data_IF_011946916948
#
_entry.id   IF_011946916948
#
_cell.length_a   1.000
_cell.length_b   1.000
_cell.length_c   1.000
_cell.angle_alpha   90.00
_cell.angle_beta   90.00
_cell.angle_gamma   90.00
#
_symmetry.space_group_name_H-M   'P 1'
#
loop_
_entity.id
_entity.type
_entity.pdbx_description
1 polymer ?
#
# COMPACT_ATOMS: atom_id res chain seq x y z
N UNK A 1 20.77 -10.40 -0.21
CA UNK A 1 19.94 -8.80 0.04
C UNK A 1 19.31 -9.87 0.98
N UNK A 2 18.96 -8.90 2.14
CA UNK A 2 17.89 -9.47 2.77
C UNK A 2 16.56 -9.63 2.80
N UNK A 3 16.61 -11.29 2.86
CA UNK A 3 15.23 -11.98 2.58
C UNK A 3 14.70 -12.71 4.09
N UNK A 4 13.52 -12.85 4.45
CA UNK A 4 12.98 -13.65 5.98
C UNK A 4 11.88 -14.42 5.29
N UNK A 5 11.95 -15.78 6.22
CA UNK A 5 10.59 -16.27 5.80
C UNK A 5 9.98 -15.80 6.90
N UNK A 6 8.71 -16.00 6.00
CA UNK A 6 7.11 -15.43 6.63
C UNK A 6 5.91 -16.45 5.90
N UNK A 7 4.96 -16.71 7.21
CA UNK A 7 3.90 -17.59 6.64
C UNK A 7 4.56 -18.62 5.50
N UNK A 8 5.04 -19.59 5.76
CA UNK A 8 5.62 -20.43 4.30
C UNK A 8 5.97 -19.17 2.87
N UNK A 9 6.26 -18.00 2.90
CA UNK A 9 6.78 -17.44 1.91
C UNK A 9 8.31 -16.68 2.24
N UNK A 10 8.97 -16.65 1.44
CA UNK A 10 10.26 -15.85 1.52
C UNK A 10 10.19 -14.60 0.71
N UNK A 11 10.44 -13.40 2.08
CA UNK A 11 9.89 -11.79 1.65
C UNK A 11 11.25 -11.28 1.56
N UNK A 12 11.43 -10.27 0.77
CA UNK A 12 12.32 -9.27 0.29
C UNK A 12 12.25 -8.49 0.77
N UNK A 13 12.91 -7.61 1.74
CA UNK A 13 12.42 -6.34 2.26
C UNK A 13 14.25 -5.51 2.46
N UNK A 14 13.90 -4.05 2.92
CA UNK A 14 14.55 -3.36 3.39
C UNK A 14 14.62 -2.54 4.45
N UNK A 15 15.66 -2.07 5.40
CA UNK A 15 16.06 -0.99 6.36
C UNK A 15 16.36 0.00 6.00
N UNK A 16 16.28 1.05 6.21
CA UNK A 16 16.43 2.49 6.25
C UNK A 16 16.12 3.56 7.48
N UNK A 17 17.49 3.94 7.81
CA UNK A 17 17.43 5.15 8.47
C UNK A 17 17.10 4.55 9.90
N UNK A 18 16.95 4.82 11.05
CA UNK A 18 17.47 4.68 12.92
C UNK A 18 15.42 5.35 13.60
N UNK A 19 15.45 5.20 14.32
CA UNK A 19 14.54 5.30 15.15
C UNK A 19 13.07 4.28 15.79
N UNK A 20 11.93 5.39 15.61
CA UNK A 20 10.58 4.38 15.72
C UNK A 20 10.33 3.88 14.43
N UNK A 21 10.02 2.21 14.28
CA UNK A 21 9.76 1.47 13.33
C UNK A 21 8.45 2.03 12.67
N UNK A 22 8.91 2.62 11.42
CA UNK A 22 7.60 2.37 9.77
C UNK A 22 7.52 1.15 9.34
N UNK A 23 6.59 0.63 8.85
CA UNK A 23 6.41 -0.32 8.40
C UNK A 23 5.41 -0.09 7.24
N UNK A 24 5.99 0.21 5.81
CA UNK A 24 5.35 0.52 4.43
C UNK A 24 4.86 -0.66 4.05
N UNK A 25 3.74 -0.61 3.79
CA UNK A 25 2.59 -2.16 2.89
C UNK A 25 2.47 -1.34 1.73
N UNK A 26 3.18 -1.95 0.36
CA UNK A 26 2.67 -0.84 -0.81
C UNK A 26 1.59 -2.16 -1.52
N UNK A 27 0.51 -1.03 -2.77
CA UNK A 27 -0.20 -2.04 -2.96
C UNK A 27 -0.17 -2.96 -4.35
N UNK A 28 -1.55 -3.39 -5.00
CA UNK A 28 -0.90 -4.41 -5.89
C UNK A 28 -0.31 -3.86 -6.98
N UNK A 29 0.59 -5.09 -7.13
CA UNK A 29 1.49 -4.78 -8.19
C UNK A 29 2.93 -4.68 -8.01
N UNK A 30 2.60 -3.83 -6.74
CA UNK A 30 4.34 -2.55 -7.19
C UNK A 30 4.90 -3.29 -5.70
N UNK A 31 6.48 -3.17 -6.28
CA UNK A 31 7.30 -3.89 -5.32
C UNK A 31 7.72 -2.36 -4.47
N UNK A 32 9.03 -2.39 -3.67
CA UNK A 32 9.67 -1.85 -3.26
C UNK A 32 10.67 -0.33 -3.90
N UNK A 33 10.64 -0.47 -4.44
CA UNK A 33 10.76 0.22 -5.78
C UNK A 33 9.83 1.67 -5.99
N UNK A 34 8.81 1.48 -5.60
CA UNK A 34 7.29 2.54 -5.71
C UNK A 34 7.88 3.37 -4.16
N UNK A 35 7.84 3.06 -3.57
CA UNK A 35 8.59 3.80 -2.38
C UNK A 35 10.16 4.90 -2.85
N UNK A 36 10.54 4.34 -3.93
CA UNK A 36 11.97 5.45 -3.91
C UNK A 36 11.47 7.02 -3.33
N UNK A 37 10.43 7.77 -3.74
CA UNK A 37 10.21 9.26 -3.14
C UNK A 37 9.88 9.44 -1.54
N UNK A 38 9.80 7.99 -0.85
CA UNK A 38 9.25 8.18 0.11
C UNK A 38 10.56 7.96 1.05
N UNK A 39 11.38 6.78 1.22
CA UNK A 39 12.19 6.13 2.15
C UNK A 39 13.08 7.31 2.33
N UNK A 40 13.62 7.99 1.65
CA UNK A 40 14.63 8.93 1.94
C UNK A 40 14.57 10.00 3.18
N UNK A 41 13.17 10.22 3.21
CA UNK A 41 11.73 11.36 4.18
C UNK A 41 11.69 10.42 5.02
N UNK A 42 11.31 9.63 5.16
CA UNK A 42 10.77 8.43 6.25
C UNK A 42 12.05 8.26 7.35
N UNK A 43 13.33 7.79 6.60
CA UNK A 43 14.35 7.46 6.83
C UNK A 43 15.28 7.89 7.49
N UNK A 44 15.02 9.63 7.58
CA UNK A 44 15.14 10.54 8.83
C UNK A 44 15.24 10.87 9.92
N UNK A 45 14.23 10.03 10.13
CA UNK A 45 13.13 10.01 11.36
C UNK A 45 12.94 8.85 11.71
N UNK A 46 12.55 7.70 11.20
CA UNK A 46 12.49 6.28 11.11
C UNK A 46 13.21 5.47 11.20
N UNK A 47 13.07 4.19 11.56
CA UNK A 47 13.73 2.91 11.42
C UNK A 47 12.33 2.48 10.21
N UNK A 48 12.84 2.69 8.94
CA UNK A 48 11.53 2.43 7.91
C UNK A 48 11.68 1.32 7.30
N UNK A 49 10.96 0.12 7.25
CA UNK A 49 11.09 -0.92 6.90
C UNK A 49 10.16 -1.01 5.66
N UNK A 50 10.68 -1.13 4.22
CA UNK A 50 9.66 -1.72 3.37
C UNK A 50 10.00 -3.01 2.49
N UNK A 51 9.37 -3.35 1.48
CA UNK A 51 9.46 -5.48 1.43
C UNK A 51 8.29 -4.93 0.64
N UNK A 52 9.08 -6.44 -0.41
CA UNK A 52 7.92 -6.96 -1.45
C UNK A 52 7.00 -7.63 -0.90
N UNK A 53 5.67 -7.51 -1.57
CA UNK A 53 4.49 -8.16 -0.53
C UNK A 53 4.76 -9.93 -1.50
N UNK A 54 3.93 -10.65 -1.07
CA UNK A 54 4.23 -12.09 -1.61
C UNK A 54 3.79 -12.01 -3.22
N UNK A 55 4.61 -12.68 -3.81
CA UNK A 55 3.89 -12.13 -5.68
C UNK A 55 4.30 -11.24 -6.48
N UNK A 56 4.89 -10.37 -5.61
CA UNK A 56 6.31 -9.15 -6.50
C UNK A 56 7.52 -9.15 -6.59
N UNK A 57 7.99 -8.44 -7.11
CA UNK A 57 9.62 -8.10 -7.04
C UNK A 57 10.14 -9.37 -5.78
N UNK A 58 11.40 -9.68 -5.78
CA UNK A 58 12.04 -10.34 -5.01
C UNK A 58 11.98 -11.34 -3.87
N UNK A 59 10.17 -10.75 -3.91
CA UNK A 59 9.41 -12.04 -3.18
C UNK A 59 9.19 -13.06 -3.59
N UNK A 60 8.94 -14.63 -3.07
CA UNK A 60 8.48 -15.70 -3.68
C UNK A 60 6.99 -15.64 -3.82
N UNK A 61 6.93 -16.26 -5.55
CA UNK A 61 5.80 -16.47 -6.15
C UNK A 61 4.90 -17.35 -5.17
N UNK A 62 3.70 -17.17 -4.97
CA UNK A 62 2.22 -18.39 -4.32
C UNK A 62 2.42 -19.25 -5.18
N UNK A 63 2.18 -20.29 -4.89
CA UNK A 63 1.56 -21.85 -5.29
C UNK A 63 -0.09 -21.67 -5.75
N UNK A 64 -0.33 -21.25 -4.33
CA UNK A 64 -1.90 -21.18 -4.71
C UNK A 64 -2.85 -20.09 -4.37
N UNK A 65 -4.03 -19.74 -4.30
CA UNK A 65 -4.36 -18.64 -3.83
C UNK A 65 -4.49 -18.19 -2.41
N UNK A 66 -4.24 -16.91 -2.33
CA UNK A 66 -4.42 -16.49 -0.89
C UNK A 66 -5.40 -15.36 -0.26
N UNK A 67 -5.62 -14.84 1.20
CA UNK A 67 -6.40 -13.69 1.18
C UNK A 67 -5.37 -12.85 1.52
N UNK A 68 -6.01 -11.53 1.88
CA UNK A 68 -5.25 -9.96 2.32
C UNK A 68 -5.11 -10.50 4.09
N UNK A 69 -5.98 -11.56 4.75
CA UNK A 69 -5.21 -12.53 5.57
C UNK A 69 -4.00 -12.50 6.16
N UNK A 70 -3.68 -13.56 5.04
CA UNK A 70 -2.30 -14.01 4.68
C UNK A 70 -1.10 -13.11 4.61
N UNK A 71 -1.50 -12.22 3.70
CA UNK A 71 -0.93 -11.02 3.48
C UNK A 71 -0.32 -10.20 4.75
N UNK A 72 -1.29 -9.98 5.58
CA UNK A 72 -1.30 -9.52 7.07
C UNK A 72 -0.20 -10.29 8.00
N UNK A 73 -0.52 -11.54 7.54
CA UNK A 73 0.49 -12.70 8.56
C UNK A 73 1.66 -12.29 8.10
N UNK A 74 2.48 -12.69 6.78
CA UNK A 74 3.33 -12.16 6.25
C UNK A 74 3.98 -10.44 6.70
N UNK A 75 3.20 -9.66 6.95
CA UNK A 75 3.94 -8.60 7.58
C UNK A 75 4.16 -8.48 8.97
N UNK A 76 3.35 -9.11 10.02
CA UNK A 76 3.64 -9.73 11.50
C UNK A 76 4.83 -10.67 11.61
N UNK A 77 4.92 -11.09 10.58
CA UNK A 77 6.28 -12.64 10.74
C UNK A 77 7.35 -11.71 10.30
N UNK A 78 7.13 -10.84 9.29
CA UNK A 78 8.19 -10.09 8.66
C UNK A 78 8.42 -9.13 10.28
N UNK A 79 8.00 -8.28 10.67
CA UNK A 79 7.86 -7.51 12.22
C UNK A 79 8.43 -8.12 13.28
N UNK A 80 8.34 -9.83 13.44
CA UNK A 80 8.83 -10.53 14.11
C UNK A 80 10.26 -10.53 14.20
N UNK A 81 10.30 -11.45 12.78
CA UNK A 81 11.63 -11.62 12.12
C UNK A 81 12.91 -10.50 12.12
N UNK A 82 12.62 -8.99 12.55
CA UNK A 82 12.69 -7.78 12.57
C UNK A 82 12.80 -7.23 14.41
N UNK A 83 11.99 -8.17 14.64
CA UNK A 83 11.94 -7.74 16.47
C UNK A 83 11.60 -6.39 16.66
N UNK A 84 10.51 -6.52 15.97
CA UNK A 84 9.55 -5.27 16.51
C UNK A 84 8.62 -5.29 16.77
N UNK A 85 8.23 -4.99 18.04
CA UNK A 85 7.51 -5.77 19.66
C UNK A 85 6.06 -4.70 18.97
N UNK A 86 6.57 -3.33 18.65
CA UNK A 86 5.50 -2.22 17.96
C UNK A 86 5.90 -1.58 16.99
N UNK A 87 5.14 -0.73 15.90
CA UNK A 87 5.17 0.15 14.90
C UNK A 87 4.50 0.80 14.54
N UNK A 88 4.93 1.98 13.70
CA UNK A 88 3.99 2.73 12.77
C UNK A 88 3.79 1.89 11.31
N UNK A 89 2.30 1.85 11.32
CA UNK A 89 1.88 1.79 10.09
C UNK A 89 1.74 2.03 9.07
N UNK A 90 2.51 2.22 7.84
CA UNK A 90 1.61 2.73 6.39
C UNK A 90 0.94 1.66 5.65
N UNK A 91 -0.25 1.51 5.18
CA UNK A 91 -0.47 0.83 3.93
C UNK A 91 -1.28 1.60 2.54
N UNK A 92 -0.89 1.24 1.51
CA UNK A 92 -0.91 2.55 0.48
C UNK A 92 -1.51 1.25 -0.16
N UNK A 93 -2.75 1.98 -1.48
CA UNK A 93 -3.96 0.77 -1.62
C UNK A 93 -4.60 -0.19 -1.18
N UNK A 94 -3.99 -1.59 -2.39
CA UNK A 94 -4.27 -2.89 -1.38
C UNK A 94 -3.53 -3.33 0.08
N UNK A 95 -2.07 -2.33 -0.10
CA UNK A 95 -1.22 -2.46 1.45
C UNK A 95 -2.28 -1.67 2.36
N UNK A 96 -3.41 -0.90 2.12
CA UNK A 96 -3.93 -0.07 3.05
C UNK A 96 -4.81 -1.54 3.68
N UNK A 97 -5.95 -2.11 2.64
CA UNK A 97 -6.56 -3.52 3.14
C UNK A 97 -5.55 -4.45 3.99
N UNK A 98 -4.40 -4.78 3.70
CA UNK A 98 -3.40 -5.29 4.57
C UNK A 98 -3.45 -4.81 5.57
N UNK A 99 -2.64 -3.75 5.58
CA UNK A 99 -2.73 -2.78 7.01
C UNK A 99 -3.86 -2.67 8.35
N UNK A 100 -5.03 -2.50 7.34
CA UNK A 100 -6.17 -3.42 7.87
C UNK A 100 -6.43 -4.65 8.92
N UNK A 101 -5.72 -5.42 8.53
CA UNK A 101 -5.73 -6.53 8.82
C UNK A 101 -4.86 -7.00 9.86
N UNK A 102 -3.58 -6.34 9.58
CA UNK A 102 -2.58 -6.78 10.60
C UNK A 102 -2.85 -5.88 11.90
N UNK A 103 -3.68 -4.72 11.73
CA UNK A 103 -4.32 -3.99 12.98
C UNK A 103 -5.51 -4.33 13.43
N UNK A 104 -6.17 -5.48 12.78
CA UNK A 104 -7.13 -6.08 13.62
C UNK A 104 -7.16 -7.18 14.06
N UNK A 105 -5.87 -8.01 13.62
CA UNK A 105 -5.33 -8.81 14.59
C UNK A 105 -4.35 -9.14 15.67
N UNK A 106 -3.10 -7.79 15.33
CA UNK A 106 -2.35 -7.48 16.32
C UNK A 106 -2.16 -5.75 16.97
N UNK A 107 -3.69 -5.76 17.11
CA UNK A 107 -3.86 -4.10 17.65
C UNK A 107 -2.52 -2.98 18.17
N UNK A 108 -2.22 -4.25 19.29
CA UNK A 108 -1.10 -3.54 20.13
C UNK A 108 0.01 -3.41 20.35
N UNK A 109 -0.02 -3.76 19.11
CA UNK A 109 1.28 -3.35 18.08
C UNK A 109 1.53 -2.34 17.36
N UNK A 110 0.23 -1.97 16.84
CA UNK A 110 -0.02 -0.60 16.22
C UNK A 110 0.18 0.50 16.98
N UNK A 111 1.24 1.02 17.14
CA UNK A 111 1.34 2.62 17.35
C UNK A 111 0.09 3.65 16.55
N UNK A 112 0.11 3.68 15.17
CA UNK A 112 -0.53 4.51 14.74
C UNK A 112 -0.78 3.67 13.29
N UNK A 113 -1.76 3.98 12.66
CA UNK A 113 -2.30 3.66 11.25
C UNK A 113 -2.67 4.41 10.12
N UNK A 114 -2.09 4.48 9.47
CA UNK A 114 -2.10 5.08 7.90
C UNK A 114 -2.45 4.73 6.73
N UNK A 115 -3.67 4.51 6.23
CA UNK A 115 -4.25 4.09 5.42
C UNK A 115 -4.29 4.92 4.40
N UNK A 116 -3.57 5.00 2.89
CA UNK A 116 -3.77 5.42 1.93
C UNK A 116 -4.35 5.28 1.07
N UNK A 117 -5.30 5.52 0.20
CA UNK A 117 -5.95 5.38 -1.24
C UNK A 117 -6.18 3.80 -1.37
N UNK A 118 -6.71 4.02 -0.07
CA UNK A 118 -7.58 2.23 0.02
C UNK A 118 -8.94 2.71 0.40
N UNK A 119 -9.30 1.41 0.63
CA UNK A 119 -10.98 1.22 0.89
C UNK A 119 -11.30 -0.17 2.08
N UNK A 120 -12.34 -0.04 2.79
CA UNK A 120 -12.42 -0.86 3.78
C UNK A 120 -13.66 -2.34 3.00
N UNK A 121 -14.11 -1.98 1.66
CA UNK A 121 -14.30 -3.18 0.73
C UNK A 121 -14.39 -2.97 -0.27
N UNK A 122 -14.24 -3.83 -1.57
CA UNK A 122 -14.31 -3.58 -3.17
C UNK A 122 -15.50 -3.04 -3.08
N UNK A 123 -16.63 -3.14 -2.58
CA UNK A 123 -18.03 -3.95 -3.33
C UNK A 123 -18.67 -4.01 -5.19
N UNK A 124 -19.40 -3.91 -5.17
CA UNK A 124 -19.67 -4.42 -6.63
C UNK A 124 -18.83 -4.18 -7.88
N UNK A 125 -18.57 -2.27 -7.90
CA UNK A 125 -17.98 -1.47 -8.61
C UNK A 125 -16.92 -2.29 -8.64
N UNK A 126 -16.19 -2.58 -7.35
CA UNK A 126 -14.49 -3.19 -7.29
C UNK A 126 -14.14 -4.30 -7.68
N UNK A 127 -15.64 -5.05 -7.33
CA UNK A 127 -15.72 -6.91 -8.00
C UNK A 127 -15.77 -6.67 -9.43
N UNK A 128 -16.37 -6.03 -10.27
CA UNK A 128 -16.50 -5.92 -11.38
C UNK A 128 -15.46 -5.38 -12.00
N UNK A 129 -14.69 -4.09 -11.76
CA UNK A 129 -13.03 -3.52 -12.17
C UNK A 129 -12.59 -4.68 -11.93
N UNK A 130 -11.79 -5.03 -11.08
CA UNK A 130 -11.27 -6.75 -11.09
C UNK A 130 -11.23 -7.71 -12.00
N UNK A 131 -12.73 -8.19 -12.27
CA UNK A 131 -13.33 -9.00 -13.65
C UNK A 131 -12.18 -8.33 -14.55
N UNK A 132 -12.95 -7.24 -15.03
CA UNK A 132 -12.28 -6.95 -16.45
C UNK A 132 -11.07 -6.55 -16.34
N UNK A 133 -10.25 -5.92 -15.49
CA UNK A 133 -8.91 -5.38 -15.53
C UNK A 133 -8.35 -6.96 -15.09
N UNK A 134 -7.76 -7.92 -14.27
CA UNK A 134 -7.32 -9.02 -14.20
C UNK A 134 -7.75 -10.26 -15.52
N UNK A 135 -8.58 -9.88 -16.50
CA UNK A 135 -8.96 -11.17 -17.61
C UNK A 135 -8.66 -10.36 -18.31
N UNK A 136 -7.96 -8.48 -18.81
CA UNK A 136 -7.41 -7.84 -19.72
C UNK A 136 -5.37 -8.12 -19.32
N UNK A 137 -5.15 -8.11 -18.09
CA UNK A 137 -4.03 -8.40 -17.85
C UNK A 137 -3.26 -9.82 -18.32
N UNK A 138 -4.29 -10.92 -18.39
CA UNK A 138 -3.75 -11.95 -18.91
C UNK A 138 -3.84 -12.19 -20.49
N UNK A 139 -3.72 -10.68 -21.18
CA UNK A 139 -3.82 -10.79 -22.98
C UNK A 139 -3.08 -9.89 -23.45
N UNK A 140 -2.47 -8.89 -22.64
CA UNK A 140 -1.53 -7.81 -23.07
C UNK A 140 -0.30 -8.22 -22.80
N UNK A 141 0.28 -7.30 -22.87
CA UNK A 141 1.87 -7.31 -23.26
C UNK A 141 2.34 -6.37 -21.87
N UNK A 142 3.78 -6.43 -21.22
CA UNK A 142 3.82 -5.96 -20.07
C UNK A 142 4.14 -4.03 -20.18
N UNK A 143 4.23 -3.88 -21.43
CA UNK A 143 3.99 -2.56 -21.53
C UNK A 143 3.17 -1.88 -22.04
N UNK A 144 2.26 -2.66 -22.84
CA UNK A 144 0.60 -2.10 -22.24
C UNK A 144 -0.14 -2.60 -21.19
N UNK A 145 0.26 -3.04 -19.96
CA UNK A 145 0.01 -3.40 -18.82
C UNK A 145 0.11 -2.17 -17.97
N UNK A 146 1.91 -1.91 -17.76
CA UNK A 146 2.11 -0.44 -17.30
C UNK A 146 1.58 0.19 -18.08
N UNK A 147 1.84 0.91 -19.53
CA UNK A 147 0.68 2.14 -19.58
C UNK A 147 -0.60 2.07 -19.59
N UNK A 148 -1.44 0.81 -19.21
CA UNK A 148 -2.83 1.06 -18.38
C UNK A 148 -2.71 1.48 -16.87
N UNK A 149 -1.86 1.00 -16.40
CA UNK A 149 -1.39 1.48 -15.00
C UNK A 149 -1.26 3.06 -14.47
N UNK A 150 -0.27 3.46 -15.52
CA UNK A 150 0.15 4.70 -15.07
C UNK A 150 -1.43 5.52 -15.70
N UNK A 151 -2.38 5.35 -16.97
CA UNK A 151 -3.41 5.87 -16.89
C UNK A 151 -4.54 6.03 -16.07
N UNK A 152 -4.31 4.61 -15.13
CA UNK A 152 -5.25 4.33 -13.55
C UNK A 152 -4.93 4.96 -13.01
N UNK A 153 -3.70 5.47 -12.39
CA UNK A 153 -2.49 6.36 -11.29
C UNK A 153 -2.41 7.89 -11.34
N UNK A 154 -2.17 7.70 -12.46
CA UNK A 154 -1.51 9.27 -12.63
C UNK A 154 -2.49 10.29 -13.42
N UNK A 155 -2.40 11.45 -13.47
CA UNK A 155 -3.36 12.36 -13.66
C UNK A 155 -2.82 12.54 -15.40
N UNK A 156 -3.64 13.41 -15.88
CA UNK A 156 -3.70 14.12 -17.44
C UNK A 156 -3.12 15.06 -17.17
N UNK A 157 -2.66 15.98 -16.22
CA UNK A 157 -1.14 16.92 -15.92
C UNK A 157 -0.11 16.21 -15.83
N UNK A 158 -0.05 15.16 -15.29
CA UNK A 158 1.47 14.92 -15.51
C UNK A 158 1.92 13.78 -16.51
N UNK A 159 0.96 13.65 -17.39
CA UNK A 159 1.21 13.28 -18.86
C UNK A 159 1.58 14.19 -20.02
N UNK A 160 1.41 15.48 -19.47
CA UNK A 160 1.89 16.69 -19.82
C UNK A 160 3.25 17.13 -19.82
N UNK A 161 3.57 16.45 -18.65
CA UNK A 161 5.26 16.46 -18.86
C UNK A 161 5.81 15.11 -19.39
N UNK A 162 6.26 14.92 -20.44
CA UNK A 162 7.19 14.28 -21.42
C UNK A 162 7.89 13.36 -20.45
N UNK A 163 9.00 14.10 -20.01
CA UNK A 163 10.31 13.69 -19.34
C UNK A 163 9.81 13.05 -17.69
N UNK A 164 9.06 13.55 -17.41
CA UNK A 164 8.52 12.56 -15.90
C UNK A 164 7.89 11.51 -15.96
N UNK A 165 7.26 11.41 -17.34
CA UNK A 165 6.11 10.52 -17.75
C UNK A 165 7.19 9.09 -18.51
N UNK A 166 7.96 9.66 -19.43
CA UNK A 166 9.05 8.79 -19.98
C UNK A 166 9.68 8.26 -18.84
N UNK A 167 10.23 8.53 -17.86
CA UNK A 167 11.20 8.35 -16.54
C UNK A 167 10.80 7.24 -15.54
N UNK A 168 9.17 7.52 -15.63
CA UNK A 168 8.08 6.61 -14.39
C UNK A 168 8.63 5.12 -15.27
N UNK A 169 7.90 5.27 -16.68
CA UNK A 169 7.28 4.48 -17.43
C UNK A 169 8.80 3.37 -17.80
N UNK A 170 10.04 3.94 -18.07
CA UNK A 170 11.11 3.46 -18.16
C UNK A 170 11.39 2.66 -16.52
N UNK A 171 11.42 3.30 -15.60
CA UNK A 171 11.68 2.54 -14.22
C UNK A 171 10.84 1.32 -14.53
N UNK A 172 9.18 1.68 -14.60
CA UNK A 172 8.49 0.43 -14.22
C UNK A 172 9.05 -0.66 -15.49
N UNK A 173 9.83 -0.65 -16.44
CA UNK A 173 9.73 -1.22 -17.34
C UNK A 173 11.21 -1.59 -16.76
N UNK A 174 12.17 -1.52 -16.52
CA UNK A 174 13.63 -1.85 -16.16
C UNK A 174 13.47 -2.55 -14.65
N UNK A 175 12.31 -2.85 -14.49
CA UNK A 175 12.07 -3.85 -12.75
C UNK A 175 12.60 -5.10 -13.57
N UNK A 176 13.78 -5.63 -13.04
CA UNK A 176 13.98 -7.11 -12.77
C UNK A 176 13.42 -8.22 -12.82
N UNK A 177 12.62 -7.63 -11.86
CA UNK A 177 12.00 -8.40 -11.53
C UNK A 177 9.73 -8.36 -11.29
N UNK A 178 9.88 -8.06 -13.05
CA UNK A 178 8.57 -8.14 -13.32
C UNK A 178 7.46 -9.06 -12.65
N UNK A 179 6.00 -8.94 -12.00
CA UNK A 179 5.59 -9.29 -11.39
C UNK A 179 4.47 -10.47 -12.41
N UNK A 180 4.47 -11.72 -12.53
CA UNK A 180 3.79 -12.63 -13.62
C UNK A 180 2.29 -12.46 -13.75
N UNK A 181 1.92 -12.88 -14.93
CA UNK A 181 -0.09 -12.38 -14.67
C UNK A 181 -0.52 -13.16 -14.16
N UNK A 182 -0.45 -14.25 -13.66
CA UNK A 182 -1.02 -15.58 -12.58
C UNK A 182 -0.42 -14.84 -11.01
N UNK A 183 0.85 -14.03 -11.15
CA UNK A 183 0.72 -13.62 -9.71
C UNK A 183 -0.19 -12.20 -9.63
N UNK A 184 -0.30 -11.71 -10.32
CA UNK A 184 -1.22 -10.32 -10.37
C UNK A 184 -2.80 -10.90 -10.45
N UNK A 185 -3.12 -12.05 -10.86
CA UNK A 185 -4.24 -12.13 -10.77
C UNK A 185 -4.78 -12.79 -9.18
N UNK A 186 -3.65 -13.71 -8.54
CA UNK A 186 -4.17 -13.97 -7.22
C UNK A 186 -4.34 -12.74 -6.48
N UNK A 187 -3.08 -11.46 -6.06
CA UNK A 187 -3.16 -10.49 -5.76
C UNK A 187 -4.74 -9.57 -5.90
N UNK A 188 -4.86 -9.28 -7.01
CA UNK A 188 -6.10 -8.83 -7.37
C UNK A 188 -7.31 -9.79 -6.59
N UNK A 189 -7.64 -11.00 -6.69
CA UNK A 189 -8.46 -11.75 -6.25
C UNK A 189 -8.25 -11.42 -4.70
N UNK A 190 -7.45 -11.67 -4.01
CA UNK A 190 -6.97 -11.39 -2.52
C UNK A 190 -7.66 -10.26 -2.17
N UNK A 191 -7.47 -9.09 -2.92
CA UNK A 191 -7.73 -7.42 -3.01
C UNK A 191 -9.57 -7.76 -3.05
N UNK A 192 -9.78 -8.47 -3.99
CA UNK A 192 -11.39 -8.16 -4.66
C UNK A 192 -12.03 -8.69 -3.65
N UNK A 193 -11.61 -9.73 -2.62
CA UNK A 193 -12.42 -10.21 -1.49
C UNK A 193 -12.19 -9.54 0.03
N UNK A 194 -11.28 -8.71 0.16
CA UNK A 194 -11.54 -8.16 1.13
C UNK A 194 -12.69 -7.54 1.22
N UNK A 195 -13.01 -7.75 2.86
CA UNK A 195 -13.99 -6.36 3.49
C UNK A 195 -14.26 -6.39 4.99
N UNK A 196 -13.90 -5.38 5.36
CA UNK A 196 -13.58 -5.27 7.00
C UNK A 196 -14.47 -4.85 7.54
N UNK A 197 -15.56 -3.66 6.70
CA UNK A 197 -16.36 -2.82 7.06
C UNK A 197 -16.75 -3.11 8.81
N UNK A 198 -17.66 -4.70 9.19
CA UNK A 198 -17.79 -4.74 10.56
C UNK A 198 -16.76 -4.73 11.59
N UNK A 199 -15.36 -4.96 11.37
CA UNK A 199 -15.05 -5.04 12.17
C UNK A 199 -13.84 -3.48 12.66
N UNK A 200 -14.13 -2.59 11.66
CA UNK A 200 -13.11 -1.47 11.57
C UNK A 200 -13.32 -0.84 12.90
N UNK A 201 -14.53 -0.69 13.50
CA UNK A 201 -15.18 -0.07 14.42
C UNK A 201 -14.37 -0.42 15.84
N UNK A 202 -13.45 -1.37 15.98
CA UNK A 202 -12.94 -2.06 16.84
C UNK A 202 -11.37 -1.70 16.90
N UNK A 203 -10.98 -0.94 15.66
CA UNK A 203 -9.53 -0.29 16.08
C UNK A 203 -9.92 0.85 16.89
N UNK A 204 -8.37 0.81 17.97
CA UNK A 204 -8.53 1.34 19.17
C UNK A 204 -7.49 2.46 19.04
N UNK A 205 -6.36 2.08 18.50
CA UNK A 205 -4.79 2.95 17.73
C UNK A 205 -5.52 4.48 16.98
N UNK A 206 -5.09 5.67 17.50
CA UNK A 206 -4.63 6.26 16.08
C UNK A 206 -4.96 6.49 14.82
N UNK A 207 -5.91 6.48 13.72
CA UNK A 207 -5.90 6.24 12.61
C UNK A 207 -6.02 7.20 11.58
N UNK A 208 -5.29 7.58 10.28
CA UNK A 208 -5.12 8.67 9.25
C UNK A 208 -5.74 8.05 7.95
N UNK A 209 -6.75 8.35 7.41
CA UNK A 209 -6.56 7.96 6.03
C UNK A 209 -6.90 9.25 5.28
N UNK A 210 -5.53 9.26 4.54
CA UNK A 210 -5.10 9.76 3.16
C UNK A 210 -5.84 9.42 1.87
N UNK A 211 -7.05 10.55 1.64
CA UNK A 211 -7.77 9.93 0.14
C UNK A 211 -7.17 11.04 -0.83
N UNK A 212 -7.30 10.76 -1.98
CA UNK A 212 -7.01 11.39 -3.60
C UNK A 212 -8.75 11.90 -3.98
N UNK A 213 -8.98 12.87 -4.49
CA UNK A 213 -10.20 13.68 -5.03
C UNK A 213 -10.32 13.31 -6.07
N UNK A 214 -9.28 13.24 -7.04
CA UNK A 214 -9.37 11.95 -8.50
C UNK A 214 -8.64 10.72 -8.94
N UNK A 215 -8.86 10.17 -7.22
CA UNK A 215 -8.64 8.78 -7.97
C UNK A 215 -9.93 7.72 -8.79
N UNK A 216 -9.46 7.19 -9.29
CA UNK A 216 -10.44 6.51 -10.52
C UNK A 216 -10.13 5.17 -9.95
N UNK A 217 -9.47 4.40 -9.48
CA UNK A 217 -9.31 3.02 -8.93
C UNK A 217 -10.29 3.02 -7.50
N UNK A 218 -9.47 4.05 -6.47
CA UNK A 218 -10.76 3.81 -5.14
C UNK A 218 -10.81 5.37 -5.07
N UNK A 219 -12.23 5.35 -5.52
CA UNK A 219 -12.94 6.49 -5.40
C UNK A 219 -12.98 7.23 -4.00
N UNK A 220 -13.12 8.73 -4.04
CA UNK A 220 -13.09 9.14 -2.45
C UNK A 220 -14.08 8.91 -1.79
N UNK A 221 -15.02 8.51 -2.39
CA UNK A 221 -16.54 8.17 -1.53
C UNK A 221 -16.46 6.83 -0.56
N UNK A 222 -15.43 5.77 -1.02
CA UNK A 222 -14.57 4.85 0.06
C UNK A 222 -13.94 5.11 0.64
N UNK A 223 -12.84 6.16 0.39
CA UNK A 223 -12.30 6.67 1.44
C UNK A 223 -12.70 7.50 2.25
N UNK A 224 -13.91 8.08 2.07
CA UNK A 224 -14.91 8.90 3.03
C UNK A 224 -15.29 7.50 4.17
N UNK A 225 -16.01 6.67 3.59
CA UNK A 225 -16.58 5.21 3.78
C UNK A 225 -15.53 4.33 5.26
N UNK A 226 -14.44 4.20 4.85
CA UNK A 226 -13.98 3.96 5.26
C UNK A 226 -12.84 4.90 6.69
N UNK A 227 -13.16 6.23 6.44
CA UNK A 227 -12.49 6.86 7.56
C UNK A 227 -13.88 6.60 8.65
N UNK A 228 -14.97 6.86 7.97
CA UNK A 228 -16.55 7.03 9.38
C UNK A 228 -16.74 5.57 10.01
N UNK A 229 -16.27 4.32 9.32
CA UNK A 229 -16.19 3.00 9.45
C UNK A 229 -15.24 3.36 11.30
N UNK A 230 -14.40 3.88 11.15
CA UNK A 230 -13.04 4.04 12.21
C UNK A 230 -13.63 4.88 12.91
N UNK A 231 -14.15 4.67 14.65
CA UNK A 231 -14.06 6.20 15.28
C UNK A 231 -12.76 6.63 15.62
N UNK A 232 -12.65 7.99 15.18
CA UNK A 232 -11.76 8.65 15.69
C UNK A 232 -10.48 9.35 14.31
N UNK A 233 -11.09 8.70 13.69
CA UNK A 233 -10.02 8.34 11.98
C UNK A 233 -9.83 10.07 11.56
N UNK A 234 -8.79 10.77 11.99
CA UNK A 234 -8.57 11.56 10.48
C UNK A 234 -8.62 11.41 8.94
N UNK A 235 -9.21 12.05 8.37
CA UNK A 235 -9.23 12.01 7.13
C UNK A 235 -8.87 13.35 6.32
N UNK A 236 -7.31 12.76 5.77
CA UNK A 236 -7.24 14.23 4.65
C UNK A 236 -7.36 13.91 3.36
N UNK A 237 -7.86 15.04 2.43
CA UNK A 237 -7.69 14.77 1.16
C UNK A 237 -6.63 15.30 0.22
N UNK A 238 -6.44 14.77 -0.73
CA UNK A 238 -5.37 15.75 -1.02
C UNK A 238 -5.90 16.06 -3.42
N UNK A 239 -6.61 17.63 -2.83
CA UNK A 239 -7.25 17.67 -4.04
C UNK A 239 -6.29 17.69 -5.07
N UNK A 240 -6.90 17.30 -6.18
CA UNK A 240 -6.47 17.05 -7.56
C UNK A 240 -5.71 16.11 -7.79
N UNK A 241 -5.85 15.41 -6.81
CA UNK A 241 -4.53 13.98 -6.62
C UNK A 241 -5.10 13.34 -7.34
N UNK A 242 -4.97 11.78 -8.31
CA UNK A 242 -5.01 10.68 -8.55
C UNK A 242 -4.78 9.67 -7.27
N UNK A 243 -4.83 8.46 -8.07
CA UNK A 243 -4.22 7.32 -7.19
C UNK A 243 -2.67 7.00 -6.98
N UNK A 244 -2.12 8.45 -7.66
CA UNK A 244 -0.70 8.16 -7.39
C UNK A 244 -0.30 8.84 -7.06
N UNK A 245 -0.25 9.89 -5.70
CA UNK A 245 -0.21 10.50 -4.75
C UNK A 245 1.44 10.06 -4.14
N UNK A 246 1.68 8.93 -4.15
CA UNK A 246 3.05 9.07 -3.48
C UNK A 246 3.85 9.23 -4.93
N UNK A 247 3.61 9.95 -5.81
CA UNK A 247 4.47 9.93 -7.44
C UNK A 247 4.22 11.23 -7.47
N UNK A 248 2.87 11.43 -7.37
CA UNK A 248 2.86 13.18 -8.14
C UNK A 248 2.84 14.47 -6.92
N UNK A 249 2.34 13.70 -5.71
CA UNK A 249 2.53 14.21 -4.80
C UNK A 249 3.18 14.40 -3.74
N UNK A 250 4.65 13.79 -3.93
CA UNK A 250 5.45 13.38 -3.29
C UNK A 250 5.69 13.67 -1.89
N UNK A 251 6.12 14.79 -1.97
CA UNK A 251 6.69 15.99 -0.91
C UNK A 251 5.38 16.05 0.57
N UNK A 252 4.26 16.47 -0.10
CA UNK A 252 2.96 16.33 0.36
C UNK A 252 2.77 15.21 1.26
N UNK A 253 2.16 14.19 0.35
CA UNK A 253 2.13 12.55 1.13
C UNK A 253 2.82 12.50 1.94
N UNK A 254 4.49 12.50 2.05
CA UNK A 254 5.40 12.39 2.93
C UNK A 254 4.80 13.34 4.37
N UNK A 255 4.91 14.40 4.08
CA UNK A 255 4.59 15.50 4.90
C UNK A 255 3.75 14.66 6.04
N UNK A 256 2.18 14.39 5.76
CA UNK A 256 1.19 14.18 5.70
C UNK A 256 1.39 12.97 6.83
N UNK A 257 2.14 12.05 6.20
CA UNK A 257 2.44 10.77 6.91
C UNK A 257 3.56 11.25 8.38
N UNK A 258 4.24 11.98 8.24
CA UNK A 258 5.17 12.24 9.28
C UNK A 258 4.71 12.84 10.43
N UNK A 259 3.87 14.39 9.66
CA UNK A 259 3.29 14.79 10.55
C UNK A 259 1.99 14.13 11.75
N UNK A 260 1.44 13.16 11.11
CA UNK A 260 0.34 12.52 11.61
C UNK A 260 1.26 11.52 12.49
N UNK A 261 2.10 10.94 12.42
CA UNK A 261 3.06 9.90 13.10
C UNK A 261 3.68 11.01 14.92
N UNK A 262 4.44 12.46 14.34
CA UNK A 262 4.63 13.05 15.46
C UNK A 262 3.48 13.85 16.06
N UNK A 263 2.84 14.50 15.71
CA UNK A 263 1.63 14.21 16.39
C UNK A 263 0.71 13.47 17.30
N UNK A 264 0.98 12.33 17.00
CA UNK A 264 0.55 10.95 17.98
C UNK A 264 1.78 10.84 19.34
N UNK A 265 2.88 10.56 18.74
CA UNK A 265 4.21 10.96 19.51
C UNK A 265 4.76 11.74 20.59
N UNK A 266 4.22 12.65 19.94
CA UNK A 266 4.06 14.05 20.99
C UNK A 266 3.35 14.74 21.95
N UNK A 267 1.97 13.59 22.10
CA UNK A 267 0.87 13.72 23.36
C UNK A 267 1.28 13.06 24.44
N UNK A 268 1.17 13.98 25.38
CA UNK A 268 2.02 13.42 26.79
C UNK A 268 0.86 12.04 26.87
N UNK A 269 1.29 11.04 27.52
CA UNK A 269 0.42 10.04 28.15
C UNK A 269 -0.43 10.07 29.93
#
# INVERSE_FOLDING_TARGET
MPTTQANGQTLYYEVHGDGEPLICVMGLAANTLAWALQVQAFAERHRTVIFDNRDVGQSSKADEQYEIRDMAQDTLTLADALELDSFHLLGYSMGGAIAQEVALTASERVRTLTLAVTFATSGNWGLKFSEVWGGRRQRVSREEHIDELMLMTLSEEFFENEEATQYVRGMMLADPNPQPPEAFARQLEASRRHDARDRLGSLTMPVHVIGCEHDILVPIWKQRELADLIPGAKLTTIERCPHGANIERAAEFNQLVLDFIAEQTAAPV
#
